data_IF_075924214692
#
_entry.id   IF_075924214692
#
_cell.length_a   1.000
_cell.length_b   1.000
_cell.length_c   1.000
_cell.angle_alpha   90.00
_cell.angle_beta   90.00
_cell.angle_gamma   90.00
#
_symmetry.space_group_name_H-M   'P 1'
#
loop_
_entity.id
_entity.type
_entity.pdbx_description
1 polymer ?
#
# COMPACT_ATOMS: atom_id res chain seq x y z
N UNK A 1 39.88 -7.32 8.12
CA UNK A 1 40.96 -8.00 9.27
C UNK A 1 40.55 -7.13 10.61
N UNK A 2 40.40 -6.11 10.94
CA UNK A 2 39.97 -5.79 12.15
C UNK A 2 39.02 -6.15 13.56
N UNK A 3 37.76 -6.77 12.80
CA UNK A 3 37.30 -7.71 13.46
C UNK A 3 37.60 -9.22 13.80
N UNK A 4 39.23 -9.64 13.37
CA UNK A 4 39.54 -11.17 14.07
C UNK A 4 40.38 -10.37 15.12
N UNK A 5 41.18 -9.30 15.37
CA UNK A 5 42.06 -9.18 16.52
C UNK A 5 41.19 -8.74 17.72
N UNK A 6 40.11 -8.58 17.53
CA UNK A 6 39.02 -8.11 18.87
C UNK A 6 38.88 -9.63 19.04
N UNK A 7 38.34 -10.60 18.20
CA UNK A 7 38.12 -11.96 18.97
C UNK A 7 39.01 -12.49 19.54
N UNK A 8 40.90 -12.02 18.87
CA UNK A 8 42.14 -13.19 19.45
C UNK A 8 41.83 -12.30 20.54
N UNK A 9 41.64 -10.86 21.15
CA UNK A 9 41.95 -10.71 22.03
C UNK A 9 41.41 -11.21 23.56
N UNK A 10 39.71 -11.32 23.12
CA UNK A 10 39.24 -11.58 24.28
C UNK A 10 39.01 -13.35 24.34
N UNK A 11 39.83 -13.75 23.23
CA UNK A 11 40.92 -15.41 23.97
C UNK A 11 41.89 -15.26 24.35
N UNK A 12 42.61 -14.62 24.88
CA UNK A 12 43.78 -14.10 25.86
C UNK A 12 43.10 -13.47 27.15
N UNK A 13 42.82 -14.17 27.96
CA UNK A 13 42.31 -14.40 29.20
C UNK A 13 43.37 -13.82 30.27
N UNK A 14 43.64 -12.58 30.38
CA UNK A 14 44.52 -11.76 31.44
C UNK A 14 43.48 -10.32 31.53
N UNK A 15 42.56 -10.30 32.77
CA UNK A 15 41.72 -9.11 33.21
C UNK A 15 42.28 -8.78 34.69
N UNK A 16 43.18 -7.87 34.78
CA UNK A 16 43.58 -7.31 35.76
C UNK A 16 42.55 -6.57 36.89
N UNK A 17 42.28 -6.75 37.90
CA UNK A 17 41.37 -5.83 39.08
C UNK A 17 40.73 -4.71 38.76
N UNK A 18 41.22 -3.64 37.77
CA UNK A 18 41.22 -2.21 38.94
C UNK A 18 39.88 -2.31 37.58
N UNK A 19 38.94 -3.25 36.78
CA UNK A 19 37.75 -3.05 35.89
C UNK A 19 36.40 -2.72 37.13
N UNK A 20 35.87 -2.96 37.66
CA UNK A 20 35.32 -3.05 38.98
C UNK A 20 34.88 -1.78 38.80
N UNK A 21 35.03 -0.11 39.20
CA UNK A 21 34.87 0.92 38.78
C UNK A 21 34.33 1.28 38.29
N UNK A 22 34.59 1.11 36.36
CA UNK A 22 34.00 2.02 35.54
C UNK A 22 33.00 1.52 35.01
N UNK A 23 32.68 0.12 35.71
CA UNK A 23 31.57 -0.28 34.78
C UNK A 23 29.79 0.33 35.36
N UNK A 24 29.86 1.06 36.34
CA UNK A 24 29.11 1.64 36.86
C UNK A 24 28.62 3.11 36.41
N UNK A 25 29.59 3.39 36.27
CA UNK A 25 29.60 4.91 35.51
C UNK A 25 29.80 5.20 33.83
N UNK A 26 30.32 4.00 33.12
CA UNK A 26 29.79 3.37 31.85
C UNK A 26 28.16 3.64 31.53
N UNK A 27 27.86 2.43 32.63
CA UNK A 27 26.36 2.44 32.57
C UNK A 27 25.60 3.33 32.83
N UNK A 28 25.58 4.71 33.14
CA UNK A 28 24.89 5.65 33.47
C UNK A 28 24.83 6.29 32.31
N UNK A 29 26.22 6.78 31.64
CA UNK A 29 26.17 7.36 30.53
C UNK A 29 26.10 6.84 29.51
N UNK A 30 25.82 5.27 29.30
CA UNK A 30 25.06 4.65 27.77
C UNK A 30 23.46 4.86 28.40
N UNK A 31 23.00 4.68 29.39
CA UNK A 31 22.16 4.70 29.27
C UNK A 31 20.91 6.31 29.28
N UNK A 32 22.07 7.68 29.12
CA UNK A 32 21.16 8.77 28.93
C UNK A 32 21.47 8.57 27.56
N UNK A 33 22.54 8.49 26.70
CA UNK A 33 22.73 8.25 24.87
C UNK A 33 21.50 7.40 24.91
N UNK A 34 21.09 6.24 25.13
CA UNK A 34 19.95 5.48 24.37
C UNK A 34 18.63 6.43 24.67
N UNK A 35 18.23 7.49 25.82
CA UNK A 35 16.95 8.04 25.89
C UNK A 35 17.26 9.21 24.45
N UNK A 36 18.34 10.01 24.20
CA UNK A 36 18.56 10.87 23.91
C UNK A 36 18.46 10.12 22.42
N UNK A 37 19.05 9.41 21.75
CA UNK A 37 19.17 8.76 20.55
C UNK A 37 17.64 8.11 20.45
N UNK A 38 16.54 7.62 21.15
CA UNK A 38 15.37 7.54 21.21
C UNK A 38 14.62 8.54 20.98
N UNK A 39 14.91 9.58 21.39
CA UNK A 39 14.12 11.03 21.28
C UNK A 39 14.39 11.54 20.12
N UNK A 40 16.12 11.45 19.45
CA UNK A 40 15.72 12.23 18.20
C UNK A 40 15.61 11.41 17.16
N UNK A 41 15.33 9.89 17.06
CA UNK A 41 14.35 9.33 16.03
C UNK A 41 13.24 8.98 16.30
N UNK A 42 12.12 9.64 16.80
CA UNK A 42 10.65 10.00 16.71
C UNK A 42 10.18 10.19 15.51
N UNK A 43 9.67 9.43 14.64
CA UNK A 43 9.05 9.24 13.43
C UNK A 43 8.33 9.93 13.24
N UNK A 44 9.03 11.50 12.36
CA UNK A 44 8.20 12.56 11.67
C UNK A 44 6.83 12.20 10.63
N UNK A 45 6.16 11.96 11.43
CA UNK A 45 4.63 11.89 11.05
C UNK A 45 4.54 12.39 10.19
N UNK A 46 4.39 12.74 8.50
CA UNK A 46 4.54 13.44 7.28
C UNK A 46 3.08 13.15 6.94
N UNK A 47 1.96 14.33 7.86
CA UNK A 47 1.13 14.04 7.04
C UNK A 47 0.86 14.56 5.26
N UNK A 48 0.56 13.47 4.60
CA UNK A 48 -0.15 13.32 3.24
C UNK A 48 -1.28 14.05 3.25
N UNK A 49 -1.24 15.41 3.24
CA UNK A 49 -2.50 16.18 3.17
C UNK A 49 -3.73 15.35 2.84
N UNK A 50 -5.25 15.82 3.52
CA UNK A 50 -6.48 15.09 2.05
C UNK A 50 -6.49 16.46 0.65
N UNK A 51 -5.63 17.20 0.34
CA UNK A 51 -5.67 17.64 -0.87
C UNK A 51 -4.68 16.45 -1.60
N UNK A 52 -3.63 15.78 -1.57
CA UNK A 52 -3.42 14.65 -2.45
C UNK A 52 -4.24 13.44 -2.66
N UNK A 53 -4.91 12.95 -1.45
CA UNK A 53 -5.97 12.60 -1.92
C UNK A 53 -7.13 12.47 -2.68
N UNK A 54 -7.27 14.12 -2.89
CA UNK A 54 -8.17 14.86 -3.65
C UNK A 54 -7.73 14.74 -5.02
N UNK A 55 -6.71 14.76 -4.82
CA UNK A 55 -5.97 15.02 -6.50
C UNK A 55 -5.82 13.60 -6.98
N UNK A 56 -5.63 12.77 -6.35
CA UNK A 56 -5.48 10.99 -6.92
C UNK A 56 -7.43 10.86 -6.98
N UNK A 57 -8.00 11.52 -6.44
CA UNK A 57 -9.68 11.20 -6.62
C UNK A 57 -9.90 11.69 -7.80
N UNK A 58 -9.71 13.00 -8.33
CA UNK A 58 -9.90 14.04 -9.82
C UNK A 58 -9.46 13.23 -10.64
N UNK A 59 -7.34 12.17 -10.32
CA UNK A 59 -7.05 11.81 -11.60
C UNK A 59 -8.15 10.36 -12.10
N UNK A 60 -8.99 9.73 -10.29
CA UNK A 60 -9.30 8.65 -11.23
C UNK A 60 -11.15 8.80 -11.76
N UNK A 61 -11.23 10.01 -11.62
CA UNK A 61 -12.83 10.66 -11.90
C UNK A 61 -12.45 11.23 -13.17
N UNK A 62 -11.58 11.52 -13.95
CA UNK A 62 -10.90 11.68 -15.26
C UNK A 62 -11.33 10.98 -16.07
N UNK A 63 -10.39 9.49 -15.25
CA UNK A 63 -10.18 8.68 -15.92
C UNK A 63 -11.12 7.49 -16.42
N UNK A 64 -12.10 7.47 -15.57
CA UNK A 64 -13.78 7.04 -15.56
C UNK A 64 -14.56 7.82 -16.49
N UNK A 65 -14.22 9.27 -16.48
CA UNK A 65 -15.18 10.53 -17.77
C UNK A 65 -14.42 9.82 -19.01
N UNK A 66 -13.14 9.81 -19.40
CA UNK A 66 -12.10 9.63 -20.49
C UNK A 66 -13.00 8.43 -20.94
N UNK A 67 -12.89 6.99 -20.63
CA UNK A 67 -13.69 5.97 -20.54
C UNK A 67 -14.91 6.25 -21.18
N UNK A 68 -16.27 6.73 -20.50
CA UNK A 68 -17.12 6.87 -20.61
C UNK A 68 -17.61 7.59 -21.80
N UNK A 69 -16.66 8.67 -21.90
CA UNK A 69 -16.91 9.82 -23.21
C UNK A 69 -16.50 8.87 -24.32
N UNK A 70 -15.16 8.12 -24.38
CA UNK A 70 -15.12 7.05 -25.44
C UNK A 70 -15.83 5.76 -25.76
N UNK A 71 -16.67 5.70 -25.13
CA UNK A 71 -17.34 4.28 -25.39
C UNK A 71 -19.03 5.44 -25.57
N UNK A 72 -18.90 6.35 -25.17
CA UNK A 72 -20.28 7.38 -25.51
C UNK A 72 -20.22 7.57 -27.28
N UNK A 73 -19.56 8.38 -27.71
CA UNK A 73 -19.00 8.83 -29.12
C UNK A 73 -18.54 7.89 -30.27
N UNK A 74 -17.97 6.44 -30.02
CA UNK A 74 -18.20 5.29 -31.12
C UNK A 74 -17.62 5.58 -31.88
N UNK A 75 -18.19 5.49 -33.34
CA UNK A 75 -19.30 4.86 -33.53
C UNK A 75 -19.32 3.25 -33.64
N UNK A 76 -20.39 3.03 -33.03
CA UNK A 76 -20.38 1.38 -33.93
C UNK A 76 -21.80 0.73 -32.87
N UNK A 77 -22.62 -0.36 -33.42
CA UNK A 77 -23.71 -0.70 -33.08
C UNK A 77 -23.64 -1.04 -31.47
N UNK A 78 -25.38 -0.81 -31.12
CA UNK A 78 -25.03 -0.18 -29.87
C UNK A 78 -25.26 -1.42 -28.61
N UNK A 79 -25.38 -2.56 -29.47
CA UNK A 79 -24.91 -3.74 -28.35
C UNK A 79 -23.54 -3.82 -28.10
N UNK A 80 -22.75 -3.58 -28.72
CA UNK A 80 -20.92 -3.90 -28.72
C UNK A 80 -20.85 -2.66 -27.76
N UNK A 81 -21.62 -1.38 -28.03
CA UNK A 81 -20.93 -0.69 -26.76
C UNK A 81 -21.62 -0.68 -25.43
N UNK A 82 -23.23 -1.43 -25.28
CA UNK A 82 -23.54 -2.00 -23.73
C UNK A 82 -22.89 -3.50 -23.52
N UNK A 83 -22.06 -4.12 -24.51
CA UNK A 83 -21.25 -5.07 -24.01
C UNK A 83 -19.77 -4.56 -23.83
N UNK A 84 -19.45 -3.50 -24.38
CA UNK A 84 -18.10 -2.87 -23.71
C UNK A 84 -18.51 -2.16 -22.35
N UNK A 85 -19.54 -1.64 -21.71
CA UNK A 85 -19.48 -0.50 -20.53
C UNK A 85 -19.59 -1.77 -19.45
N UNK A 86 -20.45 -2.78 -19.67
CA UNK A 86 -20.59 -4.02 -18.84
C UNK A 86 -19.06 -4.90 -19.05
N UNK A 87 -18.41 -4.92 -19.56
CA UNK A 87 -17.31 -5.51 -19.61
C UNK A 87 -16.17 -4.43 -18.96
N UNK A 88 -16.33 -3.44 -18.70
CA UNK A 88 -14.93 -2.46 -18.03
C UNK A 88 -15.54 -2.21 -17.28
N UNK A 89 -16.99 -2.41 -16.76
CA UNK A 89 -17.77 -2.37 -15.13
C UNK A 89 -17.49 -3.66 -14.12
N UNK A 90 -17.13 -4.47 -14.93
CA UNK A 90 -17.39 -5.39 -14.04
C UNK A 90 -15.37 -5.87 -14.39
N UNK A 91 -14.54 -5.91 -15.43
CA UNK A 91 -13.45 -5.59 -14.94
C UNK A 91 -12.70 -4.38 -13.99
N UNK A 92 -13.71 -2.94 -14.11
CA UNK A 92 -13.32 -2.45 -12.46
C UNK A 92 -13.99 -3.11 -10.83
N UNK A 93 -15.09 -3.45 -11.12
CA UNK A 93 -15.55 -4.58 -10.04
C UNK A 93 -14.23 -5.45 -9.99
N UNK A 94 -14.23 -6.01 -10.67
CA UNK A 94 -12.98 -7.68 -10.05
C UNK A 94 -11.25 -6.72 -9.50
N UNK A 95 -11.13 -5.75 -10.68
CA UNK A 95 -9.86 -5.14 -10.35
C UNK A 95 -9.99 -4.66 -8.23
N UNK A 96 -11.12 -3.85 -7.58
CA UNK A 96 -11.40 -3.40 -6.59
C UNK A 96 -11.74 -4.90 -5.91
N UNK A 97 -12.09 -5.92 -6.11
CA UNK A 97 -11.87 -7.47 -5.13
C UNK A 97 -10.83 -7.98 -5.27
N UNK A 98 -9.75 -7.75 -6.48
CA UNK A 98 -8.33 -8.18 -6.02
C UNK A 98 -7.62 -7.52 -5.34
N UNK A 99 -8.05 -6.03 -5.01
CA UNK A 99 -7.29 -4.98 -4.31
C UNK A 99 -7.80 -5.33 -2.84
N UNK A 100 -8.58 -6.06 -2.52
CA UNK A 100 -9.27 -6.06 -1.07
C UNK A 100 -9.36 -7.02 -0.88
N UNK A 101 -9.21 -8.74 -1.81
CA UNK A 101 -8.51 -9.64 -1.22
C UNK A 101 -7.04 -9.46 -1.05
N UNK A 102 -5.89 -8.82 -1.89
CA UNK A 102 -4.92 -8.52 -1.46
C UNK A 102 -5.13 -7.53 0.03
N UNK A 103 -5.77 -6.63 0.44
CA UNK A 103 -5.94 -6.26 1.41
C UNK A 103 -6.13 -7.35 3.02
N UNK A 104 -7.26 -8.04 2.72
CA UNK A 104 -7.67 -8.85 3.47
C UNK A 104 -6.44 -10.25 4.02
N UNK A 105 -5.63 -10.76 2.94
CA UNK A 105 -4.63 -11.50 2.76
C UNK A 105 -3.54 -10.94 3.59
N UNK A 106 -3.06 -9.58 3.90
CA UNK A 106 -2.00 -9.02 4.65
C UNK A 106 -2.41 -8.90 6.12
N UNK A 107 -3.85 -8.26 6.70
CA UNK A 107 -4.37 -8.56 8.03
C UNK A 107 -4.13 -9.69 8.29
N UNK A 108 -4.87 -11.12 7.07
CA UNK A 108 -5.08 -12.09 7.96
C UNK A 108 -4.09 -13.47 6.75
N UNK A 109 -3.14 -13.71 7.42
CA UNK A 109 -2.31 -14.78 6.86
C UNK A 109 -2.99 -15.82 6.19
N UNK A 110 -4.18 -16.15 6.29
CA UNK A 110 -4.66 -17.27 6.75
C UNK A 110 -5.70 -18.00 5.45
N UNK A 111 -5.58 -17.31 4.21
CA UNK A 111 -5.83 -17.76 3.10
C UNK A 111 -5.20 -18.47 2.26
N UNK A 112 -6.19 -19.97 1.82
CA UNK A 112 -5.47 -21.29 1.11
C UNK A 112 -5.10 -20.73 0.14
N UNK A 113 -3.72 -21.22 -0.26
CA UNK A 113 -3.43 -21.02 -2.19
C UNK A 113 -4.84 -21.36 -3.30
N UNK A 114 -5.62 -22.25 -3.14
CA UNK A 114 -7.00 -22.28 -3.63
C UNK A 114 -7.90 -20.75 -3.66
N UNK A 115 -8.21 -20.09 -2.71
CA UNK A 115 -8.79 -18.78 -2.48
C UNK A 115 -8.29 -17.86 -3.62
N UNK A 116 -6.50 -17.45 -4.00
CA UNK A 116 -5.94 -16.60 -4.27
C UNK A 116 -6.14 -17.25 -6.04
N UNK A 117 -6.35 -18.34 -6.32
CA UNK A 117 -6.12 -18.61 -7.16
C UNK A 117 -7.94 -18.44 -7.98
N UNK A 118 -8.73 -18.10 -7.14
CA UNK A 118 -10.43 -18.11 -7.85
C UNK A 118 -10.47 -16.53 -8.18
N UNK A 119 -9.58 -15.90 -6.42
CA UNK A 119 -9.37 -13.89 -7.40
C UNK A 119 -8.78 -13.70 -9.04
N UNK A 120 -7.41 -14.31 -8.47
CA UNK A 120 -6.91 -13.93 -9.98
C UNK A 120 -7.31 -14.46 -11.07
N UNK A 121 -8.44 -15.74 -11.55
CA UNK A 121 -8.81 -16.52 -12.23
C UNK A 121 -10.33 -15.45 -12.67
N UNK A 122 -10.63 -14.43 -11.56
CA UNK A 122 -12.18 -13.31 -12.19
C UNK A 122 -11.10 -12.55 -12.44
N UNK A 123 -9.93 -12.18 -11.91
CA UNK A 123 -9.16 -10.89 -12.81
C UNK A 123 -8.79 -10.80 -14.19
N UNK A 124 -8.04 -12.20 -13.96
CA UNK A 124 -7.98 -12.66 -15.70
C UNK A 124 -8.74 -12.81 -16.88
N UNK A 125 -10.01 -13.84 -16.11
CA UNK A 125 -11.02 -13.65 -17.18
C UNK A 125 -11.39 -12.58 -17.29
N UNK A 126 -11.71 -11.18 -16.66
CA UNK A 126 -12.27 -10.03 -16.73
C UNK A 126 -11.53 -9.51 -17.59
N UNK A 127 -10.30 -9.19 -17.62
CA UNK A 127 -9.10 -8.92 -18.64
C UNK A 127 -9.44 -9.15 -19.86
N UNK A 128 -9.16 -11.02 -19.72
CA UNK A 128 -9.28 -11.56 -21.08
C UNK A 128 -10.26 -11.23 -21.92
N UNK A 129 -11.55 -11.16 -21.36
CA UNK A 129 -13.03 -10.67 -21.49
C UNK A 129 -13.11 -9.52 -22.41
N UNK A 130 -12.54 -8.70 -21.62
CA UNK A 130 -12.68 -6.90 -22.20
C UNK A 130 -11.64 -6.71 -23.10
N UNK A 131 -10.35 -7.57 -23.27
CA UNK A 131 -9.29 -7.66 -24.05
C UNK A 131 -9.58 -8.35 -25.59
N UNK A 132 -10.26 -9.47 -25.25
CA UNK A 132 -11.41 -9.64 -26.30
C UNK A 132 -12.39 -9.42 -27.30
N UNK A 133 -12.84 -8.83 -26.50
CA UNK A 133 -14.05 -8.05 -26.70
C UNK A 133 -13.71 -6.82 -27.65
N UNK A 134 -12.28 -5.96 -27.31
CA UNK A 134 -11.93 -4.85 -28.08
C UNK A 134 -10.76 -5.55 -29.34
N UNK A 135 -10.57 -6.72 -29.56
CA UNK A 135 -10.37 -7.66 -30.06
C UNK A 135 -11.44 -8.04 -31.81
N UNK A 136 -12.63 -8.63 -31.05
CA UNK A 136 -13.37 -9.20 -32.00
C UNK A 136 -14.17 -7.65 -32.44
N UNK A 137 -13.97 -6.14 -32.40
CA UNK A 137 -14.77 -5.46 -32.82
C UNK A 137 -14.20 -4.61 -34.40
N UNK A 138 -15.05 -4.50 -35.40
CA UNK A 138 -14.66 -4.24 -36.81
C UNK A 138 -15.02 -2.70 -36.87
N UNK A 139 -13.61 -1.93 -35.88
CA UNK A 139 -13.86 -0.31 -35.89
C UNK A 139 -11.86 -0.02 -36.06
N UNK A 140 -12.31 1.24 -36.46
CA UNK A 140 -10.92 1.82 -37.15
C UNK A 140 -9.88 1.71 -35.63
N UNK A 141 -8.93 1.11 -36.28
CA UNK A 141 -7.54 0.66 -35.37
C UNK A 141 -7.54 1.89 -34.28
N UNK A 142 -7.53 3.55 -34.78
CA UNK A 142 -7.25 4.70 -33.91
C UNK A 142 -8.41 4.64 -32.48
N UNK A 143 -9.58 4.15 -32.69
CA UNK A 143 -10.71 4.04 -31.52
C UNK A 143 -10.36 3.04 -30.65
N UNK A 144 -9.43 1.97 -31.12
CA UNK A 144 -9.39 0.72 -30.53
C UNK A 144 -7.88 0.52 -29.53
N UNK A 145 -7.52 1.53 -30.43
CA UNK A 145 -5.87 2.57 -29.34
C UNK A 145 -6.57 2.51 -28.34
N UNK A 146 -7.37 3.93 -28.55
CA UNK A 146 -7.64 4.70 -27.58
C UNK A 146 -8.96 4.40 -26.41
N UNK A 147 -9.26 3.43 -26.73
CA UNK A 147 -10.07 2.67 -25.65
C UNK A 147 -9.37 1.72 -25.11
N UNK A 148 -8.00 0.85 -25.45
CA UNK A 148 -7.08 0.07 -24.66
C UNK A 148 -6.28 0.49 -23.80
N UNK A 149 -5.99 2.16 -24.46
CA UNK A 149 -5.22 3.16 -23.58
C UNK A 149 -5.78 3.44 -22.22
N UNK A 150 -6.95 4.00 -22.47
CA UNK A 150 -8.30 4.49 -21.57
C UNK A 150 -8.19 3.16 -20.69
N UNK A 151 -8.39 2.02 -21.25
CA UNK A 151 -8.54 1.19 -19.84
C UNK A 151 -7.90 0.02 -19.58
N UNK A 152 -6.60 0.47 -20.21
CA UNK A 152 -5.05 0.18 -18.88
C UNK A 152 -5.18 1.42 -18.10
N UNK A 153 -5.14 2.68 -18.37
CA UNK A 153 -5.11 3.72 -17.26
C UNK A 153 -6.37 4.15 -16.37
N UNK A 154 -7.42 3.38 -16.65
CA UNK A 154 -8.38 2.95 -15.61
C UNK A 154 -7.99 2.28 -14.27
N UNK A 155 -7.40 0.87 -15.23
CA UNK A 155 -7.19 -0.05 -14.20
C UNK A 155 -5.74 0.72 -13.30
N UNK A 156 -4.83 1.19 -14.08
CA UNK A 156 -3.72 2.23 -13.22
C UNK A 156 -4.00 3.19 -11.96
N UNK A 157 -5.63 3.49 -12.51
CA UNK A 157 -5.89 4.73 -11.50
C UNK A 157 -6.76 3.84 -10.18
N UNK A 158 -7.58 2.50 -10.60
CA UNK A 158 -8.17 1.76 -10.09
C UNK A 158 -6.71 1.61 -8.52
N UNK A 159 -6.13 0.91 -8.86
CA UNK A 159 -4.82 0.38 -8.33
C UNK A 159 -4.39 1.79 -7.29
N UNK A 160 -4.36 2.57 -7.52
CA UNK A 160 -3.81 3.80 -7.46
C UNK A 160 -4.90 4.29 -6.15
N UNK A 161 -6.20 4.08 -5.90
CA UNK A 161 -7.49 4.89 -5.52
C UNK A 161 -7.21 3.61 -3.95
N UNK A 162 -6.84 2.41 -4.80
CA UNK A 162 -7.27 1.56 -3.61
C UNK A 162 -5.94 1.40 -2.80
N UNK A 163 -4.78 1.89 -3.18
CA UNK A 163 -3.27 1.88 -2.59
C UNK A 163 -3.73 3.35 -1.75
N UNK A 164 -4.21 4.42 -2.24
CA UNK A 164 -4.29 5.43 -1.60
C UNK A 164 -5.18 5.64 -0.40
N UNK A 165 -6.42 4.43 -0.93
CA UNK A 165 -7.10 4.13 0.45
C UNK A 165 -6.58 3.32 1.70
N UNK A 166 -6.09 2.55 1.47
CA UNK A 166 -5.61 1.77 2.26
C UNK A 166 -4.22 2.44 3.22
N UNK A 167 -3.56 3.12 2.38
CA UNK A 167 -2.37 4.33 2.96
C UNK A 167 -3.28 5.50 4.17
N UNK A 168 -4.55 6.23 3.53
CA UNK A 168 -5.03 6.61 4.71
C UNK A 168 -6.00 5.60 5.73
N UNK A 169 -6.19 4.60 5.26
CA UNK A 169 -7.29 3.56 6.92
C UNK A 169 -5.61 3.19 7.80
N UNK A 170 -4.58 2.85 7.10
CA UNK A 170 -3.14 2.43 8.13
C UNK A 170 -2.95 4.00 8.95
N UNK A 171 -2.95 5.09 8.33
CA UNK A 171 -2.80 6.28 9.15
C UNK A 171 -3.99 6.45 10.50
N UNK A 172 -5.24 6.80 9.93
CA UNK A 172 -6.42 6.69 10.69
C UNK A 172 -5.70 5.29 11.86
N UNK A 173 -5.44 4.01 11.53
CA UNK A 173 -5.41 3.44 13.15
C UNK A 173 -3.71 3.67 13.48
N UNK A 174 -3.37 3.90 13.27
CA UNK A 174 -2.14 4.62 14.16
C UNK A 174 -2.46 5.66 14.68
N UNK A 175 -2.96 6.91 14.14
CA UNK A 175 -3.34 7.98 15.08
C UNK A 175 -4.33 7.72 16.25
N UNK A 176 -5.09 6.29 15.90
CA UNK A 176 -6.27 6.09 17.47
C UNK A 176 -5.55 5.24 18.33
N UNK A 177 -4.49 4.27 17.69
CA UNK A 177 -3.15 3.84 18.85
C UNK A 177 -2.49 4.88 19.36
N UNK A 178 -2.25 6.00 19.06
CA UNK A 178 -1.42 7.33 19.43
C UNK A 178 -2.22 7.85 20.41
N UNK A 179 -3.64 8.18 20.62
CA UNK A 179 -4.58 8.70 20.99
C UNK A 179 -4.55 7.80 22.19
N UNK A 180 -4.50 6.14 22.16
CA UNK A 180 -4.88 5.39 23.05
C UNK A 180 -3.83 5.29 24.49
N UNK A 181 -2.89 5.32 23.62
CA UNK A 181 -1.45 5.77 24.91
C UNK A 181 -1.53 6.78 25.16
N UNK A 182 -1.64 7.78 24.97
CA UNK A 182 -1.95 9.26 25.57
C UNK A 182 -2.56 9.13 26.16
N UNK A 183 -3.66 8.59 25.87
CA UNK A 183 -4.98 8.55 27.39
C UNK A 183 -4.65 7.17 28.55
N UNK A 184 -4.17 6.64 28.18
CA UNK A 184 -3.84 5.63 28.98
C UNK A 184 -2.36 6.00 30.08
N UNK A 185 -1.30 6.57 29.21
CA UNK A 185 -0.46 7.55 30.34
C UNK A 185 -1.10 9.07 31.08
N UNK A 186 -2.09 9.66 30.84
CA UNK A 186 -2.80 10.80 31.57
C UNK A 186 -3.48 9.85 32.67
N UNK A 187 -4.47 8.33 32.49
CA UNK A 187 -4.64 8.25 33.63
C UNK A 187 -4.05 7.37 34.63
N UNK A 188 -2.44 7.02 34.24
CA UNK A 188 -1.38 6.67 34.74
C UNK A 188 -0.98 8.00 35.48
N UNK A 189 -1.03 8.96 35.24
CA UNK A 189 -0.16 10.05 35.53
C UNK A 189 -1.47 10.84 36.83
N UNK A 190 -3.05 10.81 36.49
CA UNK A 190 -3.59 10.79 37.71
C UNK A 190 -4.18 10.08 38.67
N UNK A 191 -3.28 8.53 38.58
CA UNK A 191 -3.34 7.73 39.50
C UNK A 191 -2.33 8.01 40.33
N UNK A 192 -1.86 9.16 40.53
CA UNK A 192 -0.27 8.93 41.52
C UNK A 192 -0.49 10.28 42.44
#
# INVERSE_FOLDING_TARGET
>A
MKRYLAALAVRLGTIPEPAFAGITQDRAHRNSRSHDDNMANAPVIRRDTGAWRLQVWVSFAISVMLCGSGLAWLPGADLDRAFMVMGYVFCLSTAFALAKFIRDNQDRQVDTPMWRLVVWSGFALAMGLTGWGLWRMEIQPVWKAYLGVCWLYLISNVFTLAKMLRDAHEADLFEARLQGRREAMAASAEAQ
#
